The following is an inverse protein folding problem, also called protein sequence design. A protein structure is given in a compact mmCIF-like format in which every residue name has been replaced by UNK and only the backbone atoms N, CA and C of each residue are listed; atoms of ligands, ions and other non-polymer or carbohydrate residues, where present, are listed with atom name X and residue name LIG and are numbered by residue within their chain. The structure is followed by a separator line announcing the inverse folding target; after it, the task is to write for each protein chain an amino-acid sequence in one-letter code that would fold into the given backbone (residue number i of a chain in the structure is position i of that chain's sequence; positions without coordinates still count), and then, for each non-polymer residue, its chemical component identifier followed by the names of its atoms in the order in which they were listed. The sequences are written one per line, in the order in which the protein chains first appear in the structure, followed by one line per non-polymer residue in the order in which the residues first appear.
data_IF_393202857537
#
_entry.id   IF_393202857537
#
_cell.length_a   1.000
_cell.length_b   1.000
_cell.length_c   1.000
_cell.angle_alpha   90.00
_cell.angle_beta   90.00
_cell.angle_gamma   90.00
#
_symmetry.space_group_name_H-M   'P 1'
#
loop_
_entity.id
_entity.type
_entity.pdbx_description
1 polymer ?
#
# COMPACT_ATOMS: atom_id res chain seq x y z
N UNK A 1 -23.30 -0.80 -12.45
CA UNK A 1 -22.24 -0.29 -12.92
C UNK A 1 -22.52 -1.24 -14.16
N UNK A 2 -22.46 -0.80 -15.57
CA UNK A 2 -22.47 -1.40 -16.64
C UNK A 2 -20.97 -1.23 -17.22
N UNK A 3 -20.53 -2.02 -18.14
CA UNK A 3 -19.05 -2.36 -18.34
C UNK A 3 -19.57 -2.87 -20.59
N UNK A 4 -18.68 -1.80 -21.31
CA UNK A 4 -18.76 -2.08 -22.62
C UNK A 4 -18.16 -3.81 -22.46
N UNK A 5 -18.91 -4.62 -23.46
CA UNK A 5 -17.69 -5.97 -23.35
C UNK A 5 -16.96 -5.86 -25.14
N UNK A 6 -15.66 -6.47 -25.01
CA UNK A 6 -15.23 -6.15 -26.48
C UNK A 6 -15.45 -7.16 -27.36
N UNK A 7 -15.94 -8.37 -26.29
CA UNK A 7 -16.54 -9.75 -27.24
C UNK A 7 -17.62 -9.62 -28.24
N UNK A 8 -18.62 -9.24 -26.94
CA UNK A 8 -19.78 -9.01 -27.65
C UNK A 8 -20.11 -7.80 -28.28
N UNK A 9 -19.10 -6.58 -28.30
CA UNK A 9 -19.47 -5.43 -28.80
C UNK A 9 -20.33 -4.81 -28.33
N UNK A 10 -21.20 -4.86 -26.99
CA UNK A 10 -22.22 -4.30 -26.55
C UNK A 10 -21.92 -4.12 -24.93
N UNK A 11 -22.89 -2.82 -24.49
CA UNK A 11 -22.75 -2.93 -23.00
C UNK A 11 -23.62 -3.87 -21.87
N UNK A 12 -22.89 -4.41 -20.91
CA UNK A 12 -22.97 -5.58 -20.51
C UNK A 12 -22.86 -5.02 -19.02
N UNK A 13 -23.90 -5.56 -18.10
CA UNK A 13 -23.75 -5.57 -16.50
C UNK A 13 -22.31 -6.22 -15.71
N UNK A 14 -22.06 -5.48 -15.17
CA UNK A 14 -20.66 -5.69 -14.68
C UNK A 14 -21.28 -7.13 -14.09
N UNK A 15 -21.94 -7.70 -13.37
CA UNK A 15 -21.86 -9.52 -12.74
C UNK A 15 -22.01 -9.90 -13.83
N UNK A 16 -21.98 -9.75 -14.71
CA UNK A 16 -22.40 -10.70 -16.09
C UNK A 16 -21.23 -10.79 -16.90
N UNK A 17 -20.32 -9.55 -16.71
CA UNK A 17 -19.04 -9.74 -16.84
C UNK A 17 -18.02 -10.80 -16.18
N UNK A 18 -18.44 -10.76 -14.80
CA UNK A 18 -17.95 -11.32 -13.23
C UNK A 18 -17.87 -12.92 -14.03
N UNK A 19 -19.36 -13.04 -14.51
CA UNK A 19 -19.78 -14.98 -14.92
C UNK A 19 -19.42 -15.29 -16.30
N UNK A 20 -19.08 -14.03 -16.74
CA UNK A 20 -18.49 -14.49 -18.20
C UNK A 20 -17.57 -15.66 -18.39
N UNK A 21 -17.85 -16.63 -19.05
CA UNK A 21 -17.03 -17.90 -18.67
C UNK A 21 -15.90 -17.60 -20.54
N UNK A 22 -16.20 -17.34 -20.91
CA UNK A 22 -15.23 -16.63 -22.22
C UNK A 22 -14.02 -16.01 -21.47
N UNK A 23 -13.21 -16.50 -21.35
CA UNK A 23 -11.86 -15.96 -20.92
C UNK A 23 -11.17 -15.14 -21.88
N UNK A 24 -11.59 -14.50 -23.27
CA UNK A 24 -10.72 -13.83 -24.29
C UNK A 24 -10.76 -12.22 -24.34
N UNK A 25 -11.87 -12.20 -23.25
CA UNK A 25 -11.63 -11.13 -22.63
C UNK A 25 -10.27 -10.82 -21.31
N UNK A 26 -9.90 -11.87 -20.83
CA UNK A 26 -8.90 -11.85 -19.99
C UNK A 26 -7.45 -12.45 -20.55
N UNK A 27 -7.47 -12.59 -22.23
CA UNK A 27 -6.14 -12.79 -22.60
C UNK A 27 -5.34 -11.79 -23.14
N UNK A 28 -5.78 -10.66 -22.78
CA UNK A 28 -4.98 -9.06 -22.42
C UNK A 28 -4.68 -8.96 -21.64
N UNK A 29 -4.50 -9.97 -20.65
CA UNK A 29 -4.31 -9.44 -19.11
C UNK A 29 -2.79 -9.23 -19.26
N UNK A 30 -2.78 -7.64 -19.64
CA UNK A 30 -1.53 -7.15 -18.88
C UNK A 30 -1.26 -7.37 -17.27
N UNK A 31 -0.11 -7.73 -17.30
CA UNK A 31 0.71 -8.67 -15.91
C UNK A 31 0.32 -7.15 -15.25
N UNK A 32 -0.02 -6.62 -14.54
CA UNK A 32 -0.07 -5.26 -13.69
C UNK A 32 0.22 -5.58 -12.68
N UNK A 33 1.14 -4.84 -11.91
CA UNK A 33 2.01 -5.09 -10.50
C UNK A 33 1.91 -3.91 -9.84
N UNK A 34 1.44 -3.10 -8.74
CA UNK A 34 1.37 -2.54 -8.18
C UNK A 34 2.10 -2.44 -7.16
N UNK A 35 2.93 -1.73 -6.83
CA UNK A 35 3.65 -1.72 -5.19
C UNK A 35 3.35 -0.55 -4.30
N UNK A 36 2.89 -0.62 -2.94
CA UNK A 36 2.14 0.13 -2.67
C UNK A 36 3.03 0.37 -1.61
N UNK A 37 3.52 1.75 -1.26
CA UNK A 37 4.39 1.97 0.31
C UNK A 37 4.00 3.06 1.31
N UNK A 38 4.05 2.68 2.37
CA UNK A 38 3.73 3.29 3.18
C UNK A 38 5.35 4.46 4.31
N UNK A 39 5.71 4.90 3.89
CA UNK A 39 6.68 5.35 3.95
C UNK A 39 7.02 6.10 5.48
N UNK A 40 8.30 5.07 6.56
CA UNK A 40 8.61 5.74 7.76
C UNK A 40 9.78 5.63 8.00
N UNK A 41 10.34 6.34 8.81
CA UNK A 41 12.08 6.00 9.44
C UNK A 41 11.39 5.06 10.84
N UNK A 42 10.24 4.62 11.25
CA UNK A 42 10.33 3.36 11.86
C UNK A 42 9.84 2.34 11.26
N UNK A 43 8.94 2.09 10.68
CA UNK A 43 8.72 0.83 10.02
C UNK A 43 7.99 1.55 8.23
N UNK A 44 8.21 0.97 7.03
CA UNK A 44 7.98 1.04 5.82
C UNK A 44 7.11 0.11 5.25
N UNK A 45 6.12 0.20 5.64
CA UNK A 45 4.87 -0.72 4.75
C UNK A 45 5.26 -0.99 3.55
N UNK A 46 5.14 -2.31 2.83
CA UNK A 46 5.07 -2.64 1.74
C UNK A 46 4.09 -3.51 1.28
N UNK A 47 3.29 -3.79 0.19
CA UNK A 47 2.25 -4.51 -0.44
C UNK A 47 2.73 -4.33 -1.98
N UNK A 48 2.48 -5.50 -2.67
CA UNK A 48 2.82 -6.02 -3.93
C UNK A 48 1.40 -6.92 -4.23
N UNK A 49 0.64 -6.05 -5.46
CA UNK A 49 -1.20 -6.74 -5.79
C UNK A 49 -0.76 -6.78 -7.48
N UNK A 50 -1.02 -7.80 -7.43
CA UNK A 50 -1.00 -8.17 -8.92
C UNK A 50 -2.42 -8.52 -9.83
N UNK A 51 -2.56 -8.01 -10.73
CA UNK A 51 -4.09 -8.03 -11.13
C UNK A 51 -5.14 -7.66 -10.69
N UNK A 52 -5.04 -6.89 -9.29
CA UNK A 52 -6.15 -6.19 -8.61
C UNK A 52 -6.66 -6.96 -7.53
N UNK A 53 -6.48 -8.30 -8.18
CA UNK A 53 -6.48 -9.17 -6.53
C UNK A 53 -5.75 -10.57 -5.68
N UNK A 54 -4.96 -10.62 -6.48
CA UNK A 54 -3.62 -11.38 -6.03
C UNK A 54 -2.32 -10.76 -5.17
N UNK A 55 -2.60 -10.72 -4.16
CA UNK A 55 -1.87 -10.17 -2.86
C UNK A 55 -0.45 -11.50 -2.97
N UNK A 56 0.39 -10.59 -3.55
CA UNK A 56 2.07 -11.32 -3.74
C UNK A 56 2.80 -10.95 -2.41
N UNK A 57 3.05 -9.53 -1.56
CA UNK A 57 3.09 -9.11 -0.46
C UNK A 57 2.76 -8.59 0.26
N UNK A 58 2.66 -8.92 1.46
CA UNK A 58 2.28 -7.99 2.80
C UNK A 58 3.19 -7.82 3.78
N UNK A 59 3.94 -6.88 4.12
CA UNK A 59 5.13 -6.85 4.75
C UNK A 59 5.32 -5.49 5.39
N UNK A 60 6.13 -5.18 6.23
CA UNK A 60 6.94 -3.77 6.51
C UNK A 60 8.59 -3.81 7.06
N UNK A 61 8.85 -3.17 6.50
CA UNK A 61 10.25 -3.15 6.55
C UNK A 61 10.88 -2.13 7.72
N UNK A 62 10.95 -3.15 9.19
CA UNK A 62 11.48 -2.55 10.49
C UNK A 62 12.46 -2.18 10.55
N UNK A 63 13.42 -0.69 11.24
CA UNK A 63 13.84 0.16 11.39
C UNK A 63 14.75 0.51 12.30
N UNK A 64 14.37 -0.49 13.29
CA UNK A 64 14.57 0.00 14.78
C UNK A 64 16.04 -0.76 15.22
N UNK A 65 16.55 -1.20 14.37
CA UNK A 65 17.89 -2.21 14.22
C UNK A 65 18.99 -0.88 13.77
N UNK A 66 19.09 -0.23 13.12
CA UNK A 66 19.46 0.83 11.86
C UNK A 66 19.79 1.94 13.20
N UNK A 67 20.78 2.47 12.69
CA UNK A 67 21.97 3.08 13.98
C UNK A 67 21.62 4.56 13.30
N UNK A 68 21.25 4.68 12.09
CA UNK A 68 21.54 6.41 11.91
C UNK A 68 20.04 6.14 10.04
N UNK A 69 19.96 7.23 9.51
CA UNK A 69 19.20 7.40 8.60
C UNK A 69 19.53 6.63 7.63
N UNK A 70 21.17 7.07 7.27
CA UNK A 70 21.45 6.78 5.88
C UNK A 70 21.51 5.18 6.06
N UNK A 71 21.89 4.35 7.22
CA UNK A 71 21.76 2.79 7.05
C UNK A 71 20.07 2.60 6.64
N UNK A 72 18.96 3.50 7.20
CA UNK A 72 17.92 2.93 6.89
C UNK A 72 17.35 3.05 5.44
N UNK A 73 17.65 4.19 5.24
CA UNK A 73 17.77 4.58 3.74
C UNK A 73 17.97 3.25 2.50
N UNK A 74 19.45 2.95 2.74
CA UNK A 74 20.28 2.02 1.92
C UNK A 74 19.44 0.53 2.06
N UNK A 75 19.19 0.26 3.51
CA UNK A 75 17.80 -0.95 3.83
C UNK A 75 17.00 -0.52 2.76
N UNK A 76 15.94 0.44 2.72
CA UNK A 76 14.75 0.75 1.83
C UNK A 76 15.11 0.56 0.35
N UNK A 77 16.26 1.01 -0.02
CA UNK A 77 17.38 0.93 -1.12
C UNK A 77 16.78 -0.43 -1.72
N UNK A 78 18.09 -1.52 -1.10
CA UNK A 78 17.97 -2.48 -1.51
C UNK A 78 16.58 -3.28 -1.40
N UNK A 79 15.90 -3.60 -0.68
CA UNK A 79 14.78 -3.98 -0.20
C UNK A 79 14.21 -3.84 -1.60
N UNK A 80 13.56 -2.88 -2.00
CA UNK A 80 12.60 -1.87 -2.84
C UNK A 80 13.52 -2.41 -4.64
N UNK A 81 14.92 -2.65 -4.45
CA UNK A 81 15.38 -3.16 -5.93
C UNK A 81 15.36 -4.46 -6.05
N UNK A 82 15.52 -5.23 -5.19
CA UNK A 82 14.85 -6.94 -4.69
C UNK A 82 13.89 -7.32 -5.12
N UNK A 83 12.86 -6.30 -4.80
CA UNK A 83 11.51 -6.83 -4.79
C UNK A 83 11.04 -6.37 -6.60
N UNK A 84 11.38 -5.60 -6.88
CA UNK A 84 11.20 -5.01 -8.40
C UNK A 84 11.96 -5.91 -9.53
N UNK A 85 13.18 -6.49 -8.68
CA UNK A 85 14.03 -7.26 -9.66
C UNK A 85 13.09 -8.63 -9.52
N UNK A 86 12.69 -9.33 -8.21
CA UNK A 86 11.50 -10.32 -8.34
C UNK A 86 10.51 -10.45 -9.23
N UNK A 87 9.78 -9.18 -9.17
CA UNK A 87 8.78 -9.14 -10.01
C UNK A 87 8.96 -9.42 -11.42
N UNK A 88 10.20 -8.41 -11.90
CA UNK A 88 10.25 -8.99 -13.43
C UNK A 88 10.97 -9.86 -13.51
N UNK A 89 11.69 -10.84 -12.81
CA UNK A 89 11.96 -12.00 -13.45
C UNK A 89 11.03 -12.98 -13.05
N UNK A 90 10.25 -13.07 -12.12
CA UNK A 90 8.65 -14.07 -12.17
C UNK A 90 7.41 -13.58 -13.30
N UNK A 91 7.74 -12.21 -13.22
CA UNK A 91 6.54 -12.03 -14.48
C UNK A 91 6.84 -11.48 -15.16
N UNK A 92 6.72 -12.10 -16.57
CA UNK A 92 7.73 -11.68 -18.20
C UNK A 92 6.50 -10.36 -18.55
N UNK A 93 7.01 -9.04 -18.86
CA UNK A 93 6.36 -8.13 -19.28
C UNK A 93 5.38 -7.63 -18.58
N UNK A 94 5.63 -7.90 -17.11
CA UNK A 94 4.50 -7.19 -16.04
C UNK A 94 4.91 -5.54 -16.23
N UNK A 95 3.90 -4.46 -16.31
CA UNK A 95 3.94 -3.49 -15.94
C UNK A 95 3.63 -3.23 -14.32
N UNK A 96 5.17 -2.68 -14.07
CA UNK A 96 5.32 -2.52 -12.50
C UNK A 96 4.83 -1.22 -12.44
N UNK A 97 4.22 -0.87 -11.14
CA UNK A 97 4.03 0.94 -10.82
C UNK A 97 4.02 0.84 -9.60
N UNK A 98 4.93 1.94 -9.10
CA UNK A 98 5.11 2.61 -7.45
C UNK A 98 4.15 3.34 -7.28
N UNK A 99 3.11 3.22 -6.32
CA UNK A 99 2.56 4.19 -5.35
C UNK A 99 2.83 4.29 -4.09
N UNK A 100 2.84 5.70 -3.67
CA UNK A 100 3.68 5.69 -2.34
C UNK A 100 2.69 7.39 -1.54
N UNK A 101 2.70 7.56 -0.61
CA UNK A 101 2.25 8.75 0.50
C UNK A 101 3.15 9.52 0.32
N UNK A 102 2.30 10.79 -0.51
CA UNK A 102 2.94 12.06 -0.76
C UNK A 102 2.78 12.73 0.21
N UNK A 103 4.01 14.02 1.20
CA UNK A 103 4.49 14.08 2.32
C UNK A 103 2.88 15.42 2.21
N UNK A 104 2.23 15.78 2.83
CA UNK A 104 1.63 16.78 2.94
C UNK A 104 2.32 18.02 3.68
N UNK A 105 2.64 19.30 3.19
CA UNK A 105 2.77 20.35 4.27
C UNK A 105 1.24 21.19 5.12
N UNK A 106 1.27 20.46 6.17
CA UNK A 106 -0.11 21.28 6.75
C UNK A 106 0.12 22.66 6.88
N UNK A 107 -0.78 23.65 6.49
CA UNK A 107 -1.14 24.99 6.24
C UNK A 107 -1.32 25.68 7.40
N UNK A 108 -1.61 24.77 8.92
CA UNK A 108 -1.55 25.28 10.04
C UNK A 108 -1.13 24.63 11.10
N UNK A 109 -0.52 24.85 11.39
CA UNK A 109 0.62 24.60 12.65
C UNK A 109 2.15 24.42 12.88
N UNK A 110 2.58 23.82 13.69
CA UNK A 110 4.08 23.96 14.02
C UNK A 110 4.42 23.20 12.55
N UNK A 111 5.31 23.38 11.62
CA UNK A 111 6.21 22.49 10.37
C UNK A 111 7.08 22.07 11.30
N UNK A 112 6.97 20.76 11.44
CA UNK A 112 8.91 20.33 11.94
C UNK A 112 9.24 19.14 10.65
N UNK A 113 10.11 20.59 10.14
CA UNK A 113 11.19 21.15 9.41
C UNK A 113 12.00 19.24 9.29
N UNK A 114 12.56 18.84 10.31
CA UNK A 114 13.25 17.46 10.23
C UNK A 114 12.74 16.06 10.14
N UNK A 115 11.03 16.45 10.46
CA UNK A 115 10.19 15.37 9.58
C UNK A 115 10.47 15.42 8.27
N UNK A 116 9.85 16.47 7.85
CA UNK A 116 9.86 16.86 6.23
C UNK A 116 10.80 16.62 5.17
N UNK A 117 12.45 16.57 5.59
CA UNK A 117 13.49 16.80 5.78
C UNK A 117 13.59 14.98 4.89
N UNK A 118 13.33 14.13 6.75
CA UNK A 118 13.35 12.89 6.81
C UNK A 118 12.59 11.75 5.44
N UNK A 119 11.39 12.55 5.75
CA UNK A 119 10.32 11.83 4.88
C UNK A 119 10.84 12.00 3.18
N UNK A 120 11.30 12.99 3.39
CA UNK A 120 11.66 14.05 1.76
C UNK A 120 12.66 13.13 1.35
N UNK A 121 14.18 12.28 1.84
CA UNK A 121 14.67 11.75 1.79
C UNK A 121 14.22 10.31 1.78
N UNK A 122 13.27 9.83 2.06
CA UNK A 122 12.82 8.66 1.95
C UNK A 122 11.85 8.44 0.52
N UNK A 123 10.87 9.93 0.19
CA UNK A 123 10.62 9.84 -1.04
C UNK A 123 11.53 9.82 -2.21
N UNK A 124 12.60 10.34 -1.84
CA UNK A 124 13.87 10.49 -3.04
C UNK A 124 14.54 9.22 -3.18
N UNK A 125 14.99 8.18 -2.25
CA UNK A 125 15.29 6.95 -2.51
C UNK A 125 13.61 6.07 -3.52
N UNK A 126 12.62 6.21 -3.05
CA UNK A 126 11.58 5.05 -3.81
C UNK A 126 11.49 5.97 -5.37
N UNK A 127 12.04 6.95 -5.48
CA UNK A 127 11.80 7.59 -6.57
C UNK A 127 13.21 7.56 -7.72
N UNK A 128 14.15 7.43 -7.04
CA UNK A 128 15.68 6.67 -7.87
C UNK A 128 15.72 5.58 -7.84
N UNK A 129 15.14 5.01 -7.04
CA UNK A 129 15.33 3.20 -7.43
C UNK A 129 14.09 3.06 -8.45
N UNK A 130 12.79 3.35 -8.20
CA UNK A 130 11.89 3.14 -9.73
C UNK A 130 12.57 3.90 -11.03
N UNK A 131 13.04 4.72 -11.10
CA UNK A 131 14.02 5.21 -12.24
C UNK A 131 14.96 4.51 -12.52
N UNK A 132 16.24 4.06 -11.22
CA UNK A 132 16.45 3.39 -11.95
C UNK A 132 16.67 1.67 -12.35
N UNK A 133 15.47 1.67 -11.85
CA UNK A 133 14.46 -0.02 -12.35
C UNK A 133 13.52 -0.03 -14.05
N UNK A 134 13.26 1.75 -14.11
CA UNK A 134 12.30 1.67 -15.23
C UNK A 134 11.33 2.04 -15.20
N UNK A 135 10.54 1.99 -13.79
CA UNK A 135 9.11 1.42 -13.25
C UNK A 135 8.79 3.10 -12.79
N UNK A 136 7.36 3.21 -13.37
CA UNK A 136 6.35 4.23 -13.41
C UNK A 136 6.29 4.62 -11.60
N UNK A 137 6.46 5.75 -11.07
CA UNK A 137 6.26 5.86 -9.67
C UNK A 137 5.90 6.92 -9.72
N UNK A 138 4.08 7.26 -8.90
CA UNK A 138 3.80 8.04 -8.41
C UNK A 138 3.45 8.15 -6.69
N UNK A 139 3.03 9.69 -6.22
CA UNK A 139 2.76 9.72 -5.20
C UNK A 139 1.21 10.13 -4.84
N UNK A 140 0.56 10.12 -4.21
CA UNK A 140 -0.91 10.25 -3.58
C UNK A 140 -1.12 10.60 -1.78
N UNK A 141 -2.05 11.61 -2.04
CA UNK A 141 -2.57 12.03 -1.14
C UNK A 141 -3.06 11.33 0.11
N UNK A 142 -2.67 11.54 1.22
CA UNK A 142 -3.27 10.69 2.22
C UNK A 142 -4.93 10.46 2.36
N UNK A 143 -5.49 11.67 2.73
CA UNK A 143 -6.76 11.90 2.22
C UNK A 143 -7.43 11.27 0.86
N UNK A 144 -6.73 11.67 -0.16
CA UNK A 144 -7.39 10.73 -1.70
C UNK A 144 -7.79 9.40 -1.12
N UNK A 145 -6.65 8.70 -1.33
CA UNK A 145 -6.89 7.16 -0.74
C UNK A 145 -7.16 6.36 0.32
N UNK A 146 -6.98 7.60 1.82
CA UNK A 146 -8.19 7.10 2.63
C UNK A 146 -9.57 6.89 2.43
N UNK A 147 -10.07 8.68 1.60
CA UNK A 147 -11.44 8.48 1.24
C UNK A 147 -12.00 7.44 0.12
N UNK A 148 -11.01 6.79 -0.53
CA UNK A 148 -11.78 6.40 -2.08
C UNK A 148 -11.70 4.80 -1.61
N UNK A 149 -10.76 4.28 -1.26
CA UNK A 149 -10.75 3.09 -0.57
C UNK A 149 -10.93 2.58 0.59
N UNK A 150 -11.03 3.15 1.57
CA UNK A 150 -11.85 2.86 3.05
C UNK A 150 -12.97 3.41 3.19
N UNK A 151 -13.39 4.73 2.89
CA UNK A 151 -14.17 5.31 2.72
C UNK A 151 -14.42 6.53 3.74
N UNK A 152 -14.92 7.71 3.77
CA UNK A 152 -15.21 9.12 4.39
C UNK A 152 -16.23 8.38 5.35
N UNK A 153 -15.89 8.13 7.00
CA UNK A 153 -16.61 7.77 8.03
C UNK A 153 -16.46 7.97 8.73
N UNK A 154 -17.63 7.85 9.83
CA UNK A 154 -18.23 8.28 11.04
C UNK A 154 -16.95 7.76 11.96
N UNK A 155 -16.66 8.82 12.84
CA UNK A 155 -16.00 8.35 14.17
C UNK A 155 -15.89 7.17 14.97
N UNK A 156 -14.68 6.52 14.77
CA UNK A 156 -14.69 4.90 15.30
C UNK A 156 -14.55 5.47 16.40
N UNK A 157 -14.80 4.27 17.27
CA UNK A 157 -14.43 4.68 18.88
C UNK A 157 -12.74 3.49 18.90
N UNK A 158 -12.03 4.42 19.79
CA UNK A 158 -10.87 4.56 19.83
C UNK A 158 -11.04 2.92 20.57
N UNK A 159 -10.45 1.52 20.06
CA UNK A 159 -10.71 0.50 20.17
C UNK A 159 -8.78 -0.04 20.69
N UNK A 160 -8.69 -0.48 21.36
CA UNK A 160 -7.05 -1.25 21.66
C UNK A 160 -6.35 -0.20 22.07
N UNK A 161 -6.49 1.06 22.23
CA UNK A 161 -5.74 2.16 21.94
C UNK A 161 -5.18 2.51 21.04
N UNK A 162 -5.62 1.92 19.87
CA UNK A 162 -5.21 2.52 18.17
C UNK A 162 -5.72 3.54 17.99
N UNK A 163 -4.64 4.93 17.15
CA UNK A 163 -5.56 5.62 16.23
C UNK A 163 -6.72 5.57 15.58
N UNK A 164 -7.79 6.09 15.47
CA UNK A 164 -9.38 6.06 15.08
C UNK A 164 -9.21 6.17 13.79
N UNK A 165 -7.95 6.44 12.96
CA UNK A 165 -7.76 6.94 11.23
C UNK A 165 -6.81 5.78 11.30
N UNK A 166 -6.12 4.97 11.85
CA UNK A 166 -5.16 3.78 11.65
C UNK A 166 -6.19 2.86 12.03
N UNK A 167 -6.83 2.65 12.93
CA UNK A 167 -8.10 1.64 13.35
C UNK A 167 -8.84 1.45 12.06
N UNK A 168 -9.20 2.34 10.49
CA UNK A 168 -10.05 1.87 9.52
C UNK A 168 -9.37 1.13 8.89
N UNK A 169 -7.91 1.46 8.62
CA UNK A 169 -7.62 0.33 7.37
C UNK A 169 -7.47 -0.57 7.90
N UNK A 170 -7.36 -1.07 9.26
CA UNK A 170 -7.42 -2.11 9.85
C UNK A 170 -8.20 -3.09 10.11
N UNK A 171 -9.26 -2.45 9.65
CA UNK A 171 -11.17 -3.12 9.57
C UNK A 171 -11.21 -3.61 8.53
N UNK A 172 -10.86 -2.72 7.48
CA UNK A 172 -11.00 -2.84 6.07
C UNK A 172 -10.35 -3.99 5.68
N UNK A 173 -8.95 -4.15 6.23
CA UNK A 173 -8.22 -5.56 6.25
C UNK A 173 -9.18 -6.94 6.48
N UNK A 174 -9.70 -6.61 7.76
CA UNK A 174 -10.33 -7.58 8.58
C UNK A 174 -11.46 -7.95 7.42
N UNK A 175 -12.44 -6.95 7.37
CA UNK A 175 -13.42 -7.40 6.17
C UNK A 175 -13.01 -8.04 4.94
N UNK A 176 -11.99 -7.89 4.51
CA UNK A 176 -10.92 -9.01 3.48
C UNK A 176 -10.29 -10.13 3.37
N UNK A 177 -10.63 -10.48 4.78
CA UNK A 177 -9.95 -11.79 5.17
C UNK A 177 -8.66 -11.66 5.78
N UNK A 178 -7.81 -10.54 5.54
CA UNK A 178 -6.29 -10.26 5.71
C UNK A 178 -5.63 -10.07 7.03
N UNK A 179 -6.79 -10.08 8.06
CA UNK A 179 -6.26 -9.50 9.46
C UNK A 179 -4.85 -9.96 10.23
N UNK A 180 -4.88 -11.82 9.80
CA UNK A 180 -4.09 -12.36 10.40
C UNK A 180 -2.44 -12.40 9.60
N UNK A 181 -2.39 -11.75 8.11
CA UNK A 181 -1.52 -11.25 7.41
C UNK A 181 -0.87 -9.75 8.23
N UNK A 182 -1.43 -9.36 9.16
CA UNK A 182 -1.24 -7.61 9.60
C UNK A 182 -0.47 -7.88 11.09
N UNK A 183 -1.22 -9.31 11.43
CA UNK A 183 -0.76 -9.26 12.97
C UNK A 183 0.91 -9.81 13.65
N UNK A 184 1.57 -8.46 14.41
CA UNK A 184 2.59 -8.65 14.75
C UNK A 184 2.18 -9.63 16.18
N UNK A 185 3.51 -10.54 16.37
CA UNK A 185 3.60 -10.58 17.94
C UNK A 185 3.89 -9.95 19.09
N UNK A 186 3.35 -9.70 19.85
CA UNK A 186 3.56 -8.36 20.66
C UNK A 186 4.61 -8.81 21.77
N UNK A 187 5.57 -7.68 21.95
CA UNK A 187 6.68 -8.43 23.45
C UNK A 187 5.72 -8.28 24.87
N UNK A 188 6.07 -8.81 25.62
CA UNK A 188 5.73 -8.28 27.11
C UNK A 188 5.32 -7.40 27.73
N UNK A 189 6.32 -6.33 27.36
CA UNK A 189 6.23 -4.98 27.72
C UNK A 189 5.20 -3.71 26.93
N UNK A 190 4.70 -4.67 25.39
CA UNK A 190 3.94 -3.69 24.57
C UNK A 190 2.09 -3.46 25.86
N UNK A 191 2.29 -2.44 26.01
CA UNK A 191 0.69 -2.21 26.76
C UNK A 191 -0.47 -1.50 25.83
N UNK A 192 0.18 -1.13 24.99
CA UNK A 192 -1.05 -0.34 23.79
C UNK A 192 -1.35 -1.12 22.72
N UNK A 193 -2.24 -0.97 22.18
CA UNK A 193 -2.50 -1.54 20.85
C UNK A 193 -2.53 -2.79 20.40
N UNK A 194 -2.38 -4.10 21.61
CA UNK A 194 -2.40 -5.04 21.94
C UNK A 194 -3.78 -5.98 21.95
N UNK A 195 -3.99 -6.91 20.93
CA UNK A 195 -5.11 -8.03 20.60
C UNK A 195 -4.68 -9.37 21.49
N UNK A 196 -5.70 -9.85 21.82
CA UNK A 196 -5.41 -11.17 22.26
C UNK A 196 -6.21 -12.21 21.34
N UNK A 197 -5.69 -13.17 20.57
CA UNK A 197 -6.17 -14.30 19.70
C UNK A 197 -5.75 -15.39 20.05
N UNK A 198 -6.45 -16.33 20.95
CA UNK A 198 -6.01 -17.60 20.92
C UNK A 198 -5.45 -17.69 22.31
N UNK A 199 -5.22 -17.18 23.19
CA UNK A 199 -4.17 -16.98 24.18
C UNK A 199 -3.40 -16.19 23.96
N UNK A 200 -2.85 -15.90 23.05
CA UNK A 200 -1.29 -15.13 22.46
C UNK A 200 -1.89 -13.55 22.20
N UNK A 201 -0.50 -13.07 22.02
CA UNK A 201 -0.57 -11.59 22.13
C UNK A 201 -0.14 -10.89 20.93
N UNK A 202 -1.30 -9.93 20.34
CA UNK A 202 -0.44 -9.41 19.15
C UNK A 202 -0.93 -7.69 19.17
N UNK A 203 -0.13 -7.38 18.23
CA UNK A 203 -0.42 -5.94 17.63
C UNK A 203 -0.39 -5.62 16.23
N UNK A 204 -1.36 -4.98 16.30
CA UNK A 204 -1.85 -4.67 14.77
C UNK A 204 -0.53 -4.39 13.52
N UNK A 205 0.27 -4.12 12.66
CA UNK A 205 0.88 -3.61 11.52
C UNK A 205 -0.05 -3.11 10.75
N UNK A 206 0.40 -1.30 11.17
CA UNK A 206 -0.87 -0.28 10.52
C UNK A 206 -0.17 0.29 9.56
N UNK A 207 1.30 0.39 9.02
CA UNK A 207 2.09 0.58 8.30
C UNK A 207 1.65 -0.33 6.93
N UNK A 208 1.56 -1.65 7.65
CA UNK A 208 1.29 -2.64 6.58
C UNK A 208 -0.20 -2.73 6.08
N UNK A 209 -1.19 -2.68 6.64
CA UNK A 209 -2.25 -1.88 6.39
C UNK A 209 -2.48 -0.76 5.57
N UNK A 210 -2.19 -0.23 5.86
CA UNK A 210 -1.85 1.40 4.92
C UNK A 210 -1.23 0.91 3.58
N UNK A 211 -0.19 0.48 3.32
CA UNK A 211 0.81 -0.19 2.23
C UNK A 211 -0.57 -0.16 1.39
N UNK A 212 -0.95 -1.41 1.91
CA UNK A 212 -1.86 -2.14 1.38
C UNK A 212 -3.75 -1.82 0.21
N UNK A 213 -3.98 -0.28 1.20
CA UNK A 213 -4.81 0.46 0.68
C UNK A 213 -3.76 1.51 -0.73
N UNK A 214 -2.83 1.64 -0.24
CA UNK A 214 -1.86 2.79 -1.31
C UNK A 214 -1.98 2.05 -2.57
N UNK A 215 -1.82 0.35 -2.25
CA UNK A 215 -1.53 -0.56 -3.44
C UNK A 215 -2.93 -0.55 -4.53
N UNK A 216 -3.94 -0.71 -3.81
CA UNK A 216 -5.39 -0.75 -4.19
C UNK A 216 -5.11 0.43 -4.94
N UNK A 217 -5.45 1.60 -4.26
CA UNK A 217 -5.90 2.42 -4.78
C UNK A 217 -4.98 3.21 -6.41
N UNK A 218 -3.55 2.55 -6.53
CA UNK A 218 -2.90 2.57 -7.84
C UNK A 218 -3.46 1.57 -8.45
N UNK A 219 -4.28 0.64 -8.33
CA UNK A 219 -5.64 0.19 -9.54
C UNK A 219 -7.38 0.57 -9.51
N UNK A 220 -7.60 1.13 -8.37
CA UNK A 220 -8.97 1.40 -8.41
C UNK A 220 -9.54 3.17 -8.30
N UNK A 221 -8.24 3.59 -7.73
CA UNK A 221 -8.14 5.06 -7.08
C UNK A 221 -8.41 5.80 -8.52
N UNK A 222 -9.28 7.36 -7.87
CA UNK A 222 -9.18 7.98 -9.69
C UNK A 222 -7.39 8.77 -9.85
N UNK A 223 -7.00 8.46 -11.15
CA UNK A 223 -5.89 8.39 -11.54
C UNK A 223 -5.48 9.83 -11.49
N UNK A 224 -6.11 10.57 -11.45
CA UNK A 224 -5.88 12.29 -11.51
C UNK A 224 -6.01 12.63 -10.34
N UNK A 225 -5.81 12.19 -9.18
CA UNK A 225 -5.40 12.15 -8.40
C UNK A 225 -3.73 11.68 -7.84
N UNK A 226 -3.23 10.59 -9.03
CA UNK A 226 -1.84 10.68 -8.75
C UNK A 226 -1.26 11.32 -9.48
N UNK A 227 0.34 11.82 -8.74
CA UNK A 227 0.82 12.56 -9.04
C UNK A 227 2.63 11.78 -9.55
N UNK A 228 2.58 11.82 -10.86
CA UNK A 228 3.63 11.35 -11.23
C UNK A 228 4.87 11.71 -11.29
N UNK A 229 6.17 11.01 -10.36
CA UNK A 229 6.93 11.63 -9.91
C UNK A 229 8.37 11.29 -11.27
N UNK A 230 9.03 12.09 -11.22
CA UNK A 230 10.30 12.32 -12.53
C UNK A 230 11.12 12.09 -11.76
#
# INVERSE_FOLDING_TARGET
MSKFCPIYNQIVLYLDCLECEDKLCNNNTENNIIIGIDQSYKNTGITIIRNKTELLLLTSINFLNYKNNSEKRNKLKKELDNLIKKCKAKYNNAKIVIVFERIRLQSQGFINIDYIKSIGALNAIIIDTAYNNNVKCYSVDTRCWKSQIVGSSKPLENKFGIDPEKYRTILYLKQKGLEEKILIKASKAKKKGVVEIDGERYIYNDDAADSYCIALFGFYGDKNKLEYEK
#
